data_IF_629984753539
#
_entry.id   IF_629984753539
#
_cell.length_a   1.000
_cell.length_b   1.000
_cell.length_c   1.000
_cell.angle_alpha   90.00
_cell.angle_beta   90.00
_cell.angle_gamma   90.00
#
_symmetry.space_group_name_H-M   'P 1'
#
loop_
_entity.id
_entity.type
_entity.pdbx_description
1 polymer ?
#
# COMPACT_ATOMS: atom_id res chain seq x y z
N UNK A 1 18.10 -1.03 3.87
CA UNK A 1 16.73 -0.85 4.03
C UNK A 1 16.70 -0.41 5.44
N UNK A 2 16.65 0.44 6.27
CA UNK A 2 16.15 0.86 7.92
C UNK A 2 14.71 1.19 8.10
N UNK A 3 14.02 0.65 9.48
CA UNK A 3 13.39 0.93 9.47
C UNK A 3 13.03 1.37 11.04
N UNK A 4 12.53 2.73 11.01
CA UNK A 4 12.06 3.55 12.24
C UNK A 4 10.69 3.03 12.72
N UNK A 5 10.65 3.19 14.24
CA UNK A 5 9.70 3.26 15.12
C UNK A 5 9.24 4.90 15.40
N UNK A 6 8.36 5.13 14.91
CA UNK A 6 7.90 6.84 15.80
C UNK A 6 6.27 6.48 15.90
N UNK A 7 6.07 7.65 17.09
CA UNK A 7 5.09 7.31 17.91
C UNK A 7 3.55 7.27 17.22
N UNK A 8 3.62 7.62 15.68
CA UNK A 8 2.41 7.05 15.36
C UNK A 8 2.64 6.61 13.62
N UNK A 9 3.35 6.38 13.24
CA UNK A 9 3.85 5.87 12.37
C UNK A 9 5.23 4.62 12.25
N UNK A 10 5.74 3.36 11.45
CA UNK A 10 6.67 2.84 10.80
C UNK A 10 7.11 3.11 9.67
N UNK A 11 8.11 3.97 9.73
CA UNK A 11 9.00 4.36 8.49
C UNK A 11 9.90 3.55 7.72
N UNK A 12 9.49 3.29 7.06
CA UNK A 12 11.10 1.73 6.18
C UNK A 12 11.51 3.36 4.87
N UNK A 13 12.86 3.16 5.06
CA UNK A 13 13.35 3.72 3.86
C UNK A 13 13.96 2.53 3.19
N UNK A 14 13.38 3.00 2.30
CA UNK A 14 13.44 1.96 0.73
C UNK A 14 13.81 2.76 -0.29
N UNK A 15 15.02 2.99 -0.81
CA UNK A 15 15.05 3.88 -1.85
C UNK A 15 14.77 3.37 -3.22
N UNK A 16 14.00 2.32 -3.45
CA UNK A 16 13.95 1.29 -4.28
C UNK A 16 13.03 2.20 -5.29
N UNK A 17 12.50 3.24 -5.51
CA UNK A 17 11.58 4.13 -6.24
C UNK A 17 10.14 4.20 -6.07
N UNK A 18 8.80 5.04 -6.28
CA UNK A 18 7.62 4.58 -6.30
C UNK A 18 7.09 3.55 -6.68
N UNK A 19 7.19 2.99 -7.29
CA UNK A 19 6.29 1.80 -7.97
C UNK A 19 7.05 0.63 -7.53
N UNK A 20 8.26 -0.12 -6.69
CA UNK A 20 8.64 -0.89 -6.30
C UNK A 20 7.96 -0.31 -4.97
N UNK A 21 8.42 0.90 -4.10
CA UNK A 21 7.77 0.99 -2.81
C UNK A 21 6.42 1.02 -2.40
N UNK A 22 5.40 1.26 -3.65
CA UNK A 22 4.05 1.31 -4.05
C UNK A 22 3.64 -0.19 -3.71
N UNK A 23 4.60 -1.45 -4.43
CA UNK A 23 3.76 -2.89 -3.95
C UNK A 23 4.45 -3.36 -2.51
N UNK A 24 5.39 -3.10 -1.96
CA UNK A 24 6.29 -3.12 -0.91
C UNK A 24 5.07 -2.47 -0.23
N UNK A 25 4.83 -1.34 -0.02
CA UNK A 25 3.67 -0.45 1.11
C UNK A 25 2.50 -1.41 1.37
N UNK A 26 2.27 -1.45 0.16
CA UNK A 26 0.55 -2.28 -0.12
C UNK A 26 0.57 -3.71 0.30
N UNK A 27 2.09 -4.22 0.13
CA UNK A 27 1.70 -5.68 1.08
C UNK A 27 1.83 -5.07 2.60
N UNK A 28 2.70 -4.60 3.09
CA UNK A 28 3.24 -4.25 3.95
C UNK A 28 1.82 -3.71 4.89
N UNK A 29 1.03 -3.10 4.40
CA UNK A 29 -0.26 -2.36 4.73
C UNK A 29 -1.04 -3.39 5.17
N UNK A 30 -1.09 -4.84 4.36
CA UNK A 30 -2.05 -5.67 4.12
C UNK A 30 -1.80 -6.49 5.17
N UNK A 31 -0.33 -7.02 5.47
CA UNK A 31 -0.10 -7.62 6.86
C UNK A 31 -0.19 -7.27 8.07
N UNK A 32 -0.17 -5.78 8.05
CA UNK A 32 -0.29 -4.81 9.01
C UNK A 32 -1.70 -4.64 9.84
N UNK A 33 -2.70 -4.51 8.72
CA UNK A 33 -4.15 -4.85 9.18
C UNK A 33 -4.66 -5.70 9.40
N UNK A 34 -4.17 -7.15 8.70
CA UNK A 34 -4.78 -8.52 9.01
C UNK A 34 -3.57 -8.84 10.71
N UNK A 35 -2.75 -8.28 10.94
CA UNK A 35 -2.26 -8.41 12.25
C UNK A 35 -3.24 -7.60 13.43
N UNK A 36 -3.28 -6.57 13.19
CA UNK A 36 -3.83 -5.53 13.93
C UNK A 36 -4.83 -5.19 14.42
N UNK A 37 -5.99 -5.78 13.30
CA UNK A 37 -7.36 -5.93 12.59
C UNK A 37 -7.73 -4.21 12.84
N UNK A 38 -6.98 -3.61 12.21
CA UNK A 38 -6.85 -1.95 12.46
C UNK A 38 -6.67 -1.75 10.78
N UNK A 39 -7.61 -0.69 10.44
CA UNK A 39 -6.87 -0.08 8.78
C UNK A 39 -5.86 0.93 9.28
N UNK A 40 -5.06 0.95 8.40
CA UNK A 40 -3.88 1.68 8.74
C UNK A 40 -4.08 2.85 7.28
N UNK A 41 -3.27 3.30 7.34
CA UNK A 41 -2.72 4.56 6.06
C UNK A 41 -1.56 4.44 5.65
N UNK A 42 -1.00 4.60 4.19
CA UNK A 42 0.07 3.92 3.41
C UNK A 42 -0.02 5.13 2.68
N UNK A 43 1.76 5.72 3.28
CA UNK A 43 2.27 7.18 2.51
C UNK A 43 3.08 6.25 1.75
N UNK A 44 3.85 6.59 0.25
CA UNK A 44 4.89 6.08 -0.32
C UNK A 44 5.37 7.27 -0.97
N UNK A 45 6.96 7.54 -1.21
CA UNK A 45 7.48 7.93 -1.69
C UNK A 45 8.79 7.50 -2.30
N UNK A 46 9.65 7.75 -3.07
CA UNK A 46 10.82 7.54 -4.05
C UNK A 46 11.87 6.62 -3.04
N UNK A 47 11.73 7.21 -1.56
CA UNK A 47 13.11 6.80 -1.34
C UNK A 47 12.02 6.32 0.48
N UNK A 48 10.97 5.81 0.38
CA UNK A 48 10.39 6.01 1.65
C UNK A 48 9.22 5.01 1.57
N UNK A 49 8.60 4.32 2.73
CA UNK A 49 7.23 3.81 3.11
C UNK A 49 6.69 4.31 4.12
N UNK A 50 5.38 5.18 4.65
CA UNK A 50 5.04 5.33 5.81
C UNK A 50 3.94 4.50 6.01
N UNK A 51 3.90 3.92 7.20
CA UNK A 51 2.80 3.03 7.37
C UNK A 51 2.08 3.07 8.82
N UNK A 52 1.37 3.99 8.94
CA UNK A 52 0.50 4.34 10.06
C UNK A 52 -0.70 3.57 10.29
N UNK A 53 0.11 2.41 11.38
CA UNK A 53 -0.86 1.32 11.50
C UNK A 53 -0.67 0.99 13.07
N UNK A 54 -1.25 1.00 13.98
CA UNK A 54 -1.34 0.98 15.42
C UNK A 54 -0.68 -0.54 16.13
N UNK A 55 0.08 -1.27 16.43
CA UNK A 55 0.18 -2.58 17.12
C UNK A 55 1.15 -2.79 16.56
N UNK A 56 1.52 -2.62 15.41
CA UNK A 56 2.92 -3.36 15.05
C UNK A 56 4.04 -2.88 15.32
N UNK A 57 5.09 -3.86 15.11
CA UNK A 57 6.45 -3.05 15.29
C UNK A 57 7.31 -3.50 14.02
N UNK A 58 8.65 -2.73 14.24
CA UNK A 58 9.47 -2.76 13.18
C UNK A 58 10.39 -3.88 13.31
N UNK A 59 9.98 -5.06 13.99
CA UNK A 59 10.42 -6.52 14.39
C UNK A 59 9.65 -7.23 12.93
N UNK A 60 8.14 -7.29 13.25
CA UNK A 60 7.25 -7.89 12.50
C UNK A 60 7.62 -7.62 10.73
N UNK A 61 7.86 -6.35 10.73
CA UNK A 61 7.97 -5.71 9.08
C UNK A 61 9.29 -6.57 8.81
N UNK A 62 10.10 -6.38 9.48
CA UNK A 62 11.41 -7.76 9.02
C UNK A 62 11.42 -9.19 9.22
N UNK A 63 10.58 -9.38 9.75
CA UNK A 63 9.86 -10.99 10.19
C UNK A 63 8.87 -11.12 8.84
N UNK A 64 7.71 -10.05 8.03
CA UNK A 64 7.26 -10.19 7.01
C UNK A 64 7.91 -10.76 5.79
N UNK A 65 8.96 -9.75 5.59
CA UNK A 65 10.09 -9.45 4.71
C UNK A 65 10.61 -10.35 4.31
N UNK A 66 11.30 -10.72 5.37
CA UNK A 66 12.10 -12.50 5.08
C UNK A 66 11.54 -13.50 5.15
N UNK A 67 10.39 -13.60 5.34
CA UNK A 67 9.55 -15.16 5.64
C UNK A 67 8.55 -15.10 4.81
N UNK A 68 7.91 -14.40 3.84
CA UNK A 68 7.25 -14.30 3.04
C UNK A 68 7.76 -14.52 1.73
N UNK A 69 7.60 -15.82 0.93
CA UNK A 69 8.18 -16.54 -0.42
C UNK A 69 7.91 -15.08 -1.08
N UNK A 70 8.18 -15.10 -2.21
CA UNK A 70 8.65 -13.24 -2.96
C UNK A 70 7.51 -13.53 -4.22
N UNK A 71 6.97 -14.46 -4.44
CA UNK A 71 6.47 -15.19 -5.44
C UNK A 71 4.90 -15.29 -5.02
N UNK A 72 4.72 -14.71 -3.48
CA UNK A 72 3.44 -15.21 -3.14
C UNK A 72 2.89 -13.70 -3.32
N UNK A 73 4.00 -12.81 -3.61
CA UNK A 73 3.30 -11.05 -2.92
C UNK A 73 2.52 -10.76 -4.47
N UNK A 74 2.10 -10.96 -5.38
CA UNK A 74 1.41 -10.72 -6.46
C UNK A 74 -0.18 -11.33 -6.03
N UNK A 75 -0.20 -12.82 -5.45
CA UNK A 75 -1.37 -13.27 -5.41
C UNK A 75 -2.34 -12.47 -3.64
N UNK A 76 -1.36 -11.83 -3.08
CA UNK A 76 -1.39 -11.52 -1.74
C UNK A 76 -2.15 -10.04 -2.13
N UNK A 77 -1.20 -9.23 -2.99
CA UNK A 77 -1.89 -7.71 -3.52
C UNK A 77 -3.21 -8.00 -4.38
N UNK A 78 -3.02 -9.15 -4.99
CA UNK A 78 -4.69 -9.28 -5.73
C UNK A 78 -5.99 -9.60 -4.76
N UNK A 79 -5.69 -9.81 -3.73
CA UNK A 79 -6.65 -10.21 -2.34
C UNK A 79 -7.12 -9.20 -1.97
N UNK A 80 -5.75 -8.61 -1.10
CA UNK A 80 -5.77 -7.38 -0.53
C UNK A 80 -5.96 -5.69 -1.13
N UNK A 81 -5.94 -6.00 -2.36
CA UNK A 81 -6.00 -4.68 -2.89
C UNK A 81 -7.54 -4.29 -3.23
N UNK A 82 -8.14 -5.03 -3.38
CA UNK A 82 -9.56 -4.96 -3.83
C UNK A 82 -10.46 -3.93 -2.11
N UNK A 83 -9.73 -4.47 -1.39
CA UNK A 83 -10.28 -3.47 -0.11
C UNK A 83 -9.73 -2.24 0.05
N UNK A 84 -8.96 -1.67 -0.87
CA UNK A 84 -8.00 -0.50 -0.94
C UNK A 84 -8.80 1.06 -1.40
N UNK A 85 -8.85 1.69 -0.95
CA UNK A 85 -8.98 2.96 -1.25
C UNK A 85 -8.83 3.93 -2.90
N UNK A 86 -7.61 2.87 -3.55
CA UNK A 86 -7.48 3.45 -4.52
C UNK A 86 -8.34 2.62 -5.71
N UNK A 87 -8.08 1.21 -5.21
CA UNK A 87 -8.91 0.29 -6.34
C UNK A 87 -10.10 0.71 -6.44
N UNK A 88 -10.98 0.88 -5.48
CA UNK A 88 -12.46 1.59 -5.17
C UNK A 88 -12.50 2.03 -6.41
N UNK A 89 -11.90 3.57 -5.81
CA UNK A 89 -12.01 4.98 -7.03
C UNK A 89 -11.58 4.50 -8.45
N UNK A 90 -10.92 3.65 -8.80
CA UNK A 90 -10.48 3.02 -9.97
C UNK A 90 -11.71 2.07 -10.88
N UNK A 91 -11.97 1.68 -9.74
CA UNK A 91 -13.10 0.84 -10.25
C UNK A 91 -14.33 1.25 -10.09
N UNK A 92 -14.68 2.79 -10.34
CA UNK A 92 -15.43 3.21 -10.01
C UNK A 92 -15.45 3.89 -11.59
N UNK A 93 -14.54 4.20 -12.02
CA UNK A 93 -13.95 4.96 -12.95
C UNK A 93 -13.98 4.21 -14.64
N UNK A 94 -13.69 2.73 -14.45
CA UNK A 94 -13.63 1.89 -14.91
C UNK A 94 -15.39 1.48 -15.08
N UNK A 95 -16.35 0.99 -14.22
CA UNK A 95 -17.31 0.47 -14.02
C UNK A 95 -18.34 1.87 -15.05
N UNK A 96 -17.76 2.99 -15.18
CA UNK A 96 -18.54 4.44 -15.82
C UNK A 96 -18.21 3.59 -17.37
N UNK A 97 -17.24 3.14 -17.36
CA UNK A 97 -16.63 2.57 -19.11
C UNK A 97 -17.70 1.39 -19.28
N UNK A 98 -17.97 0.52 -18.26
CA UNK A 98 -18.17 -0.58 -18.99
C UNK A 98 -19.86 -0.67 -18.95
N UNK A 99 -20.70 0.90 -18.05
CA UNK A 99 -21.74 1.26 -18.38
C UNK A 99 -22.28 0.48 -16.89
N UNK A 100 -21.24 -0.10 -15.76
CA UNK A 100 -21.77 -0.95 -15.28
C UNK A 100 -22.30 0.46 -13.55
N UNK A 101 -22.12 1.53 -13.95
CA UNK A 101 -22.53 2.58 -13.58
C UNK A 101 -23.11 3.65 -14.55
N UNK A 102 -23.92 3.99 -14.38
CA UNK A 102 -24.27 5.35 -15.01
C UNK A 102 -23.98 6.63 -15.40
N UNK A 103 -23.58 6.89 -16.38
CA UNK A 103 -23.48 8.55 -16.76
C UNK A 103 -24.20 9.24 -15.54
N UNK A 104 -22.88 10.26 -14.50
CA UNK A 104 -23.72 10.81 -13.96
C UNK A 104 -23.84 10.65 -12.17
N UNK A 105 -23.74 9.67 -12.22
CA UNK A 105 -23.82 9.01 -10.94
C UNK A 105 -22.79 9.28 -9.86
N UNK A 106 -23.00 10.30 -8.80
CA UNK A 106 -22.09 9.64 -7.95
C UNK A 106 -21.16 9.14 -7.34
N UNK A 107 -20.07 8.37 -7.16
CA UNK A 107 -19.54 7.52 -6.57
C UNK A 107 -19.53 7.71 -5.63
N UNK A 108 -19.71 8.47 -4.49
CA UNK A 108 -20.03 8.36 -3.43
C UNK A 108 -21.01 8.44 -2.62
N UNK A 109 -22.00 8.49 -3.36
CA UNK A 109 -23.52 7.43 -3.41
C UNK A 109 -23.58 6.21 -3.53
N UNK A 110 -22.75 5.43 -3.99
CA UNK A 110 -22.77 4.49 -4.22
C UNK A 110 -21.76 3.44 -3.18
N UNK A 111 -22.28 2.24 -2.90
CA UNK A 111 -21.91 1.05 -2.23
C UNK A 111 -20.92 0.57 -3.24
N UNK A 112 -19.04 1.04 -3.47
CA UNK A 112 -18.75 0.54 -4.41
C UNK A 112 -17.90 -0.88 -3.54
N UNK A 113 -18.04 -1.14 -2.47
CA UNK A 113 -17.68 -2.30 -1.75
C UNK A 113 -18.66 -3.37 -2.08
N UNK A 114 -19.74 -3.19 -1.82
CA UNK A 114 -20.99 -3.95 -2.51
C UNK A 114 -20.77 -4.56 -3.80
N UNK A 115 -20.01 -3.35 -4.91
CA UNK A 115 -20.12 -3.77 -6.22
C UNK A 115 -18.77 -4.49 -6.46
N UNK A 116 -17.59 -4.32 -5.72
CA UNK A 116 -16.26 -4.79 -6.15
C UNK A 116 -16.46 -6.44 -5.85
N UNK A 117 -17.46 -6.91 -4.83
CA UNK A 117 -17.68 -7.96 -4.00
C UNK A 117 -18.88 -8.65 -5.00
N UNK A 118 -19.50 -8.35 -5.65
CA UNK A 118 -20.36 -8.69 -6.80
C UNK A 118 -19.30 -9.19 -8.30
N UNK A 119 -18.46 -7.98 -8.64
CA UNK A 119 -17.58 -8.39 -9.30
C UNK A 119 -16.27 -8.58 -9.58
N UNK A 120 -16.13 -9.60 -8.00
CA UNK A 120 -14.97 -10.17 -7.60
C UNK A 120 -14.96 -11.43 -8.59
N UNK A 121 -13.57 -12.05 -9.06
CA UNK A 121 -13.39 -12.49 -10.00
C UNK A 121 -14.19 -12.99 -11.47
N UNK A 122 -14.32 -11.46 -11.92
CA UNK A 122 -14.60 -10.80 -13.67
C UNK A 122 -14.06 -10.03 -13.83
N UNK A 123 -13.90 -10.21 -15.52
CA UNK A 123 -12.71 -9.54 -15.91
C UNK A 123 -12.59 -8.17 -15.76
N UNK A 124 -13.78 -7.49 -15.43
CA UNK A 124 -13.72 -6.10 -15.24
C UNK A 124 -13.28 -5.67 -13.36
N UNK A 125 -13.19 -6.53 -13.10
CA UNK A 125 -11.80 -6.67 -11.88
C UNK A 125 -10.46 -6.94 -12.09
N UNK A 126 -10.74 -8.01 -12.83
CA UNK A 126 -8.82 -7.99 -13.26
C UNK A 126 -8.52 -7.18 -14.25
N UNK A 127 -9.28 -6.33 -15.17
CA UNK A 127 -8.46 -5.04 -15.90
C UNK A 127 -7.87 -3.94 -14.34
N UNK A 128 -8.87 -3.69 -13.58
CA UNK A 128 -8.56 -2.92 -12.90
C UNK A 128 -7.07 -2.83 -12.09
N UNK A 129 -7.22 -4.69 -11.57
CA UNK A 129 -6.10 -4.54 -10.97
C UNK A 129 -5.02 -4.75 -12.05
N UNK A 130 -4.92 -5.36 -13.08
CA UNK A 130 -4.27 -4.77 -14.06
C UNK A 130 -3.57 -4.13 -13.96
N UNK A 131 -4.51 -2.67 -14.52
CA UNK A 131 -4.22 -1.76 -14.50
C UNK A 131 -3.13 -1.03 -13.29
N UNK A 132 -3.60 -1.36 -11.95
CA UNK A 132 -2.82 -0.88 -11.13
C UNK A 132 -1.31 -1.29 -10.89
N UNK A 133 -1.44 -2.99 -11.90
CA UNK A 133 0.19 -3.35 -11.36
C UNK A 133 0.80 -2.48 -12.40
N UNK A 134 0.70 -2.11 -13.75
CA UNK A 134 0.92 -1.73 -15.11
C UNK A 134 1.37 -0.63 -14.68
N UNK A 135 0.34 0.63 -13.83
CA UNK A 135 0.90 1.78 -14.07
C UNK A 135 1.45 2.46 -12.63
N UNK A 136 0.83 1.70 -11.47
CA UNK A 136 1.63 1.98 -10.34
C UNK A 136 2.18 1.54 -9.38
N UNK A 137 2.72 -0.34 -10.06
CA UNK A 137 3.12 -1.08 -9.12
C UNK A 137 4.30 -1.64 -10.20
N UNK A 138 5.51 -1.88 -9.45
CA UNK A 138 6.31 -2.60 -10.05
C UNK A 138 6.83 -4.56 -9.22
N UNK A 139 5.43 -5.08 -9.43
CA UNK A 139 5.51 -6.22 -8.48
C UNK A 139 6.75 -7.17 -8.14
N UNK A 140 6.92 -7.61 -9.36
CA UNK A 140 8.65 -8.05 -9.78
C UNK A 140 9.61 -7.90 -9.13
N UNK A 141 9.75 -6.06 -9.71
CA UNK A 141 10.95 -5.60 -8.85
C UNK A 141 10.77 -5.13 -7.32
N UNK A 142 9.73 -5.24 -6.30
CA UNK A 142 9.26 -5.74 -5.01
C UNK A 142 9.77 -7.33 -4.98
N UNK A 143 9.35 -8.14 -5.72
CA UNK A 143 9.99 -9.60 -5.73
C UNK A 143 11.04 -9.67 -5.54
N UNK A 144 11.94 -8.77 -6.34
CA UNK A 144 13.31 -9.19 -6.41
C UNK A 144 13.96 -8.54 -5.24
N UNK A 145 13.63 -7.18 -5.14
CA UNK A 145 13.78 -7.00 -3.65
C UNK A 145 14.19 -7.90 -2.41
N UNK A 146 12.55 -8.45 -2.10
CA UNK A 146 12.00 -9.14 -1.03
C UNK A 146 13.45 -10.25 -1.26
N UNK A 147 13.84 -11.43 -2.72
CA UNK A 147 14.84 -12.52 -2.84
C UNK A 147 16.49 -11.81 -2.27
N UNK A 148 16.56 -10.23 -2.64
CA UNK A 148 18.04 -9.58 -2.21
C UNK A 148 17.97 -9.35 -0.58
N UNK A 149 16.75 -9.24 0.06
CA UNK A 149 16.27 -9.28 1.20
C UNK A 149 16.66 -10.59 2.13
N UNK A 150 16.03 -11.52 1.78
CA UNK A 150 16.53 -13.21 1.81
C UNK A 150 17.59 -13.75 1.99
N UNK A 151 17.98 -13.62 0.84
CA UNK A 151 19.75 -13.78 0.39
C UNK A 151 20.44 -13.01 1.23
N UNK A 152 20.26 -11.84 1.71
CA UNK A 152 21.25 -11.23 2.79
C UNK A 152 22.05 -9.90 1.82
N UNK A 153 21.39 -10.07 0.70
CA UNK A 153 22.13 -8.98 -0.53
C UNK A 153 21.59 -7.37 0.25
N UNK A 154 20.39 -7.54 0.72
CA UNK A 154 20.18 -5.96 0.99
C UNK A 154 20.07 -6.12 2.96
N UNK A 155 20.43 -5.60 3.60
CA UNK A 155 20.39 -5.14 5.01
C UNK A 155 19.18 -4.92 5.57
N UNK A 156 18.76 -5.34 6.37
CA UNK A 156 16.98 -4.62 7.24
C UNK A 156 18.14 -4.80 8.50
N UNK A 157 17.50 -3.25 8.83
CA UNK A 157 17.68 -2.62 10.10
C UNK A 157 17.14 -1.76 10.76
N UNK A 158 16.98 -2.02 12.35
CA UNK A 158 16.16 -0.98 13.28
C UNK A 158 16.90 0.21 13.63
N UNK A 159 16.31 1.57 13.22
CA UNK A 159 17.44 2.16 13.82
C UNK A 159 16.50 3.29 14.34
N UNK A 160 17.07 4.50 15.74
CA UNK A 160 16.55 5.60 16.14
C UNK A 160 16.29 6.42 14.74
N UNK A 161 15.75 7.45 14.90
CA UNK A 161 15.35 8.41 13.83
C UNK A 161 16.94 8.90 13.21
N UNK A 162 16.99 8.86 12.06
CA UNK A 162 18.16 9.05 11.83
C UNK A 162 18.25 10.38 11.28
N UNK A 163 19.01 11.00 10.01
CA UNK A 163 18.76 12.33 9.03
C UNK A 163 18.18 12.31 8.24
N UNK A 164 17.44 10.98 7.61
CA UNK A 164 16.01 10.87 6.92
C UNK A 164 14.73 11.24 7.22
N UNK A 165 14.83 10.98 8.86
CA UNK A 165 13.93 11.20 9.64
C UNK A 165 13.67 12.86 10.28
N UNK A 166 14.40 13.38 9.99
CA UNK A 166 14.50 15.04 10.32
C UNK A 166 13.47 15.65 9.56
N UNK A 167 13.73 15.00 7.96
CA UNK A 167 13.15 15.97 6.13
C UNK A 167 11.59 15.61 6.78
N UNK A 168 11.07 14.00 7.21
CA UNK A 168 9.72 14.02 7.71
C UNK A 168 9.14 14.68 8.59
N UNK A 169 9.39 15.70 9.34
CA UNK A 169 8.89 16.60 10.26
C UNK A 169 8.25 17.70 9.44
N UNK A 170 8.58 18.15 7.82
CA UNK A 170 8.10 18.73 7.45
C UNK A 170 6.75 18.30 6.88
N UNK A 171 6.90 16.73 6.74
CA UNK A 171 5.82 16.29 6.31
C UNK A 171 4.36 16.19 6.97
N UNK A 172 4.77 16.41 8.11
CA UNK A 172 3.34 16.92 9.24
C UNK A 172 3.00 17.95 8.64
N UNK A 173 3.18 19.01 7.80
CA UNK A 173 2.73 20.15 7.79
C UNK A 173 2.11 19.99 6.43
N UNK A 174 2.94 19.06 5.62
CA UNK A 174 2.25 19.07 4.34
C UNK A 174 1.12 17.71 4.19
N UNK A 175 1.11 17.27 5.02
CA UNK A 175 0.01 16.20 5.60
C UNK A 175 -1.07 16.66 5.74
N UNK A 176 -1.51 17.68 6.20
CA UNK A 176 -2.69 18.89 6.64
C UNK A 176 -3.05 19.62 5.78
N UNK A 177 -3.58 19.76 4.85
CA UNK A 177 -5.19 19.90 4.55
C UNK A 177 -6.23 19.01 5.08
N UNK A 178 -6.75 19.04 6.40
CA UNK A 178 -7.91 19.00 6.98
C UNK A 178 -8.46 18.52 5.60
N UNK A 179 -9.11 17.30 5.34
CA UNK A 179 -10.65 17.05 4.37
C UNK A 179 -11.37 16.77 4.98
N UNK A 180 -11.39 16.71 6.49
CA UNK A 180 -12.76 16.95 7.39
C UNK A 180 -13.27 17.77 8.45
N UNK A 181 -13.35 18.87 7.29
CA UNK A 181 -14.57 19.81 7.72
C UNK A 181 -15.16 20.57 6.80
N UNK A 182 -16.34 19.87 6.36
CA UNK A 182 -17.48 20.10 5.83
C UNK A 182 -18.46 19.60 5.43
N UNK A 183 -19.59 19.95 6.89
CA UNK A 183 -20.69 19.15 6.89
C UNK A 183 -21.80 18.73 5.81
#
# INVERSE_FOLDING_TARGET
ITIEDRDEALVINSCQGNRINEALGHYLLAMASTRSGKWGRLIVEPCRISLQVGGVTPREIIDWLRDTPPEALEGILSVTLPNSREVRWRFAQIAKIFGILRHGVDPRKINIQALLKKYRGTPVLDEVLSKLFHERMDVNGASDIMRAIQSGLIGLEVTAMGPLGISSRSEKDLLLPNFNNQQ
#
